data_IF_009550511697
#
_entry.id   IF_009550511697
#
_cell.length_a   1.000
_cell.length_b   1.000
_cell.length_c   1.000
_cell.angle_alpha   90.00
_cell.angle_beta   90.00
_cell.angle_gamma   90.00
#
_symmetry.space_group_name_H-M   'P 1'
#
loop_
_entity.id
_entity.type
_entity.pdbx_description
1 polymer ?
#
# COMPACT_ATOMS: atom_id res chain seq x y z
N UNK A 1 -26.83 12.85 -45.41
CA UNK A 1 -26.52 13.49 -44.10
C UNK A 1 -25.08 13.11 -44.45
N UNK A 2 -23.90 14.62 -44.21
CA UNK A 2 -22.52 14.48 -43.84
C UNK A 2 -22.41 14.52 -42.71
N UNK A 3 -21.44 13.05 -42.14
CA UNK A 3 -21.21 13.54 -40.50
C UNK A 3 -20.55 14.28 -40.25
N UNK A 4 -20.59 15.65 -39.47
CA UNK A 4 -19.42 16.83 -39.15
C UNK A 4 -18.66 16.11 -38.56
N UNK A 5 -17.38 16.22 -39.41
CA UNK A 5 -15.94 16.05 -38.29
C UNK A 5 -16.33 16.10 -37.27
N UNK A 6 -16.17 15.74 -35.98
CA UNK A 6 -15.95 16.03 -34.70
C UNK A 6 -14.66 16.53 -34.40
N UNK A 7 -14.37 17.55 -33.33
CA UNK A 7 -13.34 17.55 -33.56
C UNK A 7 -12.00 17.27 -33.05
N UNK A 8 -11.12 17.51 -33.76
CA UNK A 8 -9.91 16.44 -33.24
C UNK A 8 -9.77 16.61 -31.62
N UNK A 9 -9.92 18.00 -30.72
CA UNK A 9 -9.88 18.21 -29.55
C UNK A 9 -11.07 17.19 -28.57
N UNK A 10 -12.36 17.56 -29.41
CA UNK A 10 -13.51 16.57 -28.94
C UNK A 10 -13.19 15.16 -28.70
N UNK A 11 -12.51 14.47 -29.74
CA UNK A 11 -12.12 12.88 -29.74
C UNK A 11 -11.11 12.88 -28.60
N UNK A 12 -9.58 13.69 -28.40
CA UNK A 12 -9.24 13.32 -27.78
C UNK A 12 -9.52 13.74 -26.09
N UNK A 13 -10.52 14.51 -25.86
CA UNK A 13 -10.70 14.71 -24.53
C UNK A 13 -11.87 13.52 -24.33
N UNK A 14 -12.87 12.98 -25.45
CA UNK A 14 -13.01 11.76 -25.23
C UNK A 14 -12.62 10.32 -25.06
N UNK A 15 -11.75 10.41 -25.60
CA UNK A 15 -10.60 9.43 -25.27
C UNK A 15 -10.12 9.34 -23.84
N UNK A 16 -9.62 10.90 -23.43
CA UNK A 16 -9.07 10.97 -22.23
C UNK A 16 -10.26 9.69 -21.24
N UNK A 17 -11.27 10.70 -21.66
CA UNK A 17 -12.23 10.35 -20.83
C UNK A 17 -12.44 9.15 -20.15
N UNK A 18 -12.55 8.58 -21.77
CA UNK A 18 -12.52 6.70 -21.65
C UNK A 18 -11.73 6.08 -20.96
N UNK A 19 -10.77 6.62 -21.12
CA UNK A 19 -8.99 6.32 -20.49
C UNK A 19 -9.29 5.74 -18.85
N UNK A 20 -9.36 7.72 -18.24
CA UNK A 20 -9.44 7.57 -16.65
C UNK A 20 -10.39 6.81 -16.57
N UNK A 21 -11.94 6.78 -17.23
CA UNK A 21 -13.27 6.07 -17.00
C UNK A 21 -12.65 4.70 -16.84
N UNK A 22 -12.22 3.42 -17.70
CA UNK A 22 -12.00 2.69 -17.29
C UNK A 22 -10.67 2.15 -15.88
N UNK A 23 -9.97 3.15 -16.04
CA UNK A 23 -9.02 2.93 -15.04
C UNK A 23 -9.96 3.04 -13.55
N UNK A 24 -10.82 4.12 -13.26
CA UNK A 24 -11.64 4.02 -12.01
C UNK A 24 -12.19 2.69 -11.71
N UNK A 25 -13.16 2.82 -13.34
CA UNK A 25 -14.19 1.32 -13.05
C UNK A 25 -13.05 0.15 -12.58
N UNK A 26 -12.13 -0.62 -13.15
CA UNK A 26 -10.79 -1.36 -13.21
C UNK A 26 -10.57 -1.53 -11.65
N UNK A 27 -10.72 0.09 -10.97
CA UNK A 27 -10.22 0.11 -9.36
C UNK A 27 -10.93 -0.20 -8.32
N UNK A 28 -12.16 0.40 -8.93
CA UNK A 28 -13.35 0.39 -7.99
C UNK A 28 -14.07 -1.40 -8.49
N UNK A 29 -13.44 -2.09 -9.16
CA UNK A 29 -14.15 -3.43 -9.17
C UNK A 29 -12.74 -4.45 -8.62
N UNK A 30 -11.96 -3.96 -8.13
CA UNK A 30 -10.46 -4.41 -7.48
C UNK A 30 -10.95 -4.25 -6.28
N UNK A 31 -11.19 -2.81 -5.68
CA UNK A 31 -11.68 -3.14 -4.15
C UNK A 31 -13.18 -3.17 -3.95
N UNK A 32 -14.27 -3.81 -4.56
CA UNK A 32 -15.31 -4.38 -4.44
C UNK A 32 -14.86 -5.57 -4.86
N UNK A 33 -13.65 -6.22 -4.99
CA UNK A 33 -13.56 -8.16 -4.75
C UNK A 33 -13.37 -8.08 -3.37
N UNK A 34 -12.00 -6.85 -3.07
CA UNK A 34 -11.79 -7.45 -1.50
C UNK A 34 -12.62 -7.47 -0.82
N UNK A 35 -13.44 -6.27 -1.02
CA UNK A 35 -14.74 -6.08 0.24
C UNK A 35 -15.18 -7.66 0.17
N UNK A 36 -15.90 -7.81 -1.14
CA UNK A 36 -16.48 -9.35 -1.53
C UNK A 36 -15.26 -10.47 -0.74
N UNK A 37 -14.31 -10.19 -0.60
CA UNK A 37 -13.55 -11.40 -0.25
C UNK A 37 -13.86 -11.24 1.38
N UNK A 38 -13.14 -10.40 2.05
CA UNK A 38 -13.38 -10.12 3.01
C UNK A 38 -14.76 -10.41 3.91
N UNK A 39 -15.70 -10.18 3.68
CA UNK A 39 -17.20 -10.02 4.08
C UNK A 39 -17.82 -11.32 3.79
N UNK A 40 -17.02 -12.48 3.05
CA UNK A 40 -17.43 -13.32 2.88
C UNK A 40 -16.21 -14.70 3.15
N UNK A 41 -15.20 -14.31 3.72
CA UNK A 41 -14.18 -14.77 4.03
C UNK A 41 -14.84 -15.83 5.75
N UNK A 42 -14.03 -16.29 6.12
CA UNK A 42 -14.05 -16.98 7.01
C UNK A 42 -12.45 -17.40 7.96
N UNK A 43 -12.59 -16.66 9.14
CA UNK A 43 -11.11 -16.77 9.83
C UNK A 43 -10.81 -18.52 9.91
N UNK A 44 -9.61 -18.89 9.27
CA UNK A 44 -8.98 -20.13 9.04
C UNK A 44 -8.17 -20.09 9.94
N UNK A 45 -7.99 -21.16 10.63
CA UNK A 45 -6.91 -21.91 11.53
C UNK A 45 -5.45 -21.87 11.37
N UNK A 46 -4.33 -21.67 11.57
CA UNK A 46 -3.09 -21.80 11.51
C UNK A 46 -2.87 -23.25 10.55
N UNK A 47 -2.77 -23.89 11.61
CA UNK A 47 -3.18 -25.65 11.44
C UNK A 47 -3.88 -25.80 10.05
N UNK A 48 -4.75 -25.45 9.66
CA UNK A 48 -5.46 -25.30 8.18
C UNK A 48 -4.23 -24.75 7.00
N UNK A 49 -3.30 -24.16 7.21
CA UNK A 49 -2.81 -23.52 5.75
C UNK A 49 -1.72 -24.17 5.64
N UNK A 50 -1.39 -25.45 5.75
CA UNK A 50 -0.87 -26.79 5.10
C UNK A 50 -1.30 -27.60 3.97
N UNK A 51 -3.16 -27.15 4.50
CA UNK A 51 -3.76 -27.79 2.97
C UNK A 51 -3.55 -26.42 1.80
N UNK A 52 -3.19 -25.34 1.51
CA UNK A 52 -2.97 -24.60 0.23
C UNK A 52 -4.20 -23.78 0.49
N UNK A 53 -4.51 -22.64 -0.23
CA UNK A 53 -5.17 -21.92 -0.81
C UNK A 53 -5.74 -20.38 -0.17
N UNK A 54 -6.88 -19.85 -0.33
CA UNK A 54 -7.14 -18.54 0.24
C UNK A 54 -7.31 -18.49 1.66
N UNK A 55 -6.67 -18.15 2.51
CA UNK A 55 -6.97 -17.58 4.28
C UNK A 55 -7.02 -16.86 4.51
N UNK A 56 -7.84 -16.61 5.86
CA UNK A 56 -7.60 -14.96 6.69
C UNK A 56 -7.42 -15.94 7.89
N UNK A 57 -6.59 -14.93 8.36
CA UNK A 57 -5.08 -15.32 9.58
C UNK A 57 -5.68 -14.14 10.26
N UNK A 58 -5.79 -14.33 11.82
CA UNK A 58 -5.85 -13.47 13.07
C UNK A 58 -4.73 -13.71 13.71
N UNK A 59 -4.00 -13.04 13.87
CA UNK A 59 -2.99 -13.65 14.65
C UNK A 59 -1.86 -12.45 15.88
N UNK A 60 -0.66 -12.97 16.37
CA UNK A 60 0.34 -12.15 16.95
C UNK A 60 1.06 -12.38 15.96
N UNK A 61 1.74 -10.81 15.54
CA UNK A 61 3.10 -10.76 14.77
C UNK A 61 4.55 -10.83 15.20
N UNK A 62 5.39 -12.04 14.71
CA UNK A 62 6.52 -12.55 15.69
C UNK A 62 7.50 -12.35 14.80
N UNK A 63 8.98 -11.83 15.01
CA UNK A 63 10.22 -11.56 14.58
C UNK A 63 10.78 -13.18 14.04
N UNK A 64 11.66 -12.74 12.47
CA UNK A 64 12.04 -14.04 12.40
C UNK A 64 13.67 -13.57 11.98
N UNK A 65 14.37 -13.67 13.02
CA UNK A 65 15.81 -13.43 12.97
C UNK A 65 16.14 -11.94 13.47
N UNK A 66 15.14 -10.68 13.06
CA UNK A 66 15.10 -9.74 13.31
C UNK A 66 14.56 -8.82 12.84
N UNK A 67 14.37 -7.57 12.99
CA UNK A 67 13.37 -6.40 12.70
C UNK A 67 14.04 -4.85 12.27
N UNK A 68 13.45 -4.53 11.60
CA UNK A 68 13.45 -3.25 11.08
C UNK A 68 13.42 -2.20 12.08
N UNK A 69 14.16 -0.84 11.36
CA UNK A 69 13.83 0.71 11.94
C UNK A 69 13.20 1.21 11.07
N UNK A 70 12.26 2.09 11.68
CA UNK A 70 11.54 3.11 10.91
C UNK A 70 12.39 3.89 10.59
N UNK A 71 12.19 4.66 9.56
CA UNK A 71 12.82 5.57 9.35
C UNK A 71 13.03 7.09 10.17
N UNK A 72 11.65 7.34 10.51
CA UNK A 72 11.86 8.83 11.30
C UNK A 72 11.32 8.73 12.64
N UNK A 73 10.84 7.32 13.43
CA UNK A 73 11.05 7.20 15.64
C UNK A 73 12.07 6.38 15.16
N UNK A 74 12.77 5.48 14.62
CA UNK A 74 13.83 4.40 14.79
C UNK A 74 13.43 3.17 15.62
N UNK A 75 12.00 3.06 15.76
CA UNK A 75 10.53 2.06 16.26
C UNK A 75 11.34 0.77 16.12
N UNK A 76 11.32 -0.40 16.36
CA UNK A 76 11.34 -1.59 15.99
C UNK A 76 10.33 -2.24 15.07
N UNK A 77 10.33 -2.64 13.83
CA UNK A 77 9.32 -2.81 13.25
C UNK A 77 9.44 -4.34 12.30
N UNK A 78 8.32 -4.80 11.94
CA UNK A 78 8.35 -6.00 11.32
C UNK A 78 8.08 -5.47 9.87
N UNK A 79 7.27 -4.54 9.31
CA UNK A 79 6.93 -3.52 8.38
C UNK A 79 6.71 -2.16 8.54
N UNK A 80 7.29 -1.30 7.47
CA UNK A 80 6.65 0.16 7.97
C UNK A 80 6.16 0.62 5.93
N UNK A 81 5.51 1.19 6.19
CA UNK A 81 5.48 2.51 5.29
C UNK A 81 5.29 3.39 5.37
N UNK A 82 6.17 4.78 4.54
CA UNK A 82 6.35 6.40 4.66
C UNK A 82 5.68 7.09 3.62
N UNK A 83 5.64 8.33 4.23
CA UNK A 83 5.05 9.45 2.91
C UNK A 83 5.89 11.08 3.78
N UNK A 84 6.42 11.33 2.86
CA UNK A 84 6.63 12.82 2.85
C UNK A 84 5.76 13.57 2.01
N UNK A 85 5.39 14.72 2.74
CA UNK A 85 4.48 15.68 1.94
C UNK A 85 5.25 17.07 2.29
N UNK A 86 5.25 17.82 1.62
CA UNK A 86 5.84 18.76 1.38
C UNK A 86 4.32 20.41 1.21
N UNK A 87 4.18 21.00 2.04
CA UNK A 87 3.19 22.46 1.75
C UNK A 87 3.95 23.17 0.56
N UNK A 88 2.87 23.16 -0.82
CA UNK A 88 2.90 24.06 -1.73
C UNK A 88 2.04 25.06 -2.00
N UNK A 89 2.58 26.48 -2.21
CA UNK A 89 1.74 27.51 -2.75
C UNK A 89 0.81 26.58 -3.83
N UNK A 90 -0.31 27.83 -4.26
CA UNK A 90 -1.28 27.36 -5.19
C UNK A 90 -1.78 28.73 -5.33
N UNK A 91 -2.68 28.92 -6.26
CA UNK A 91 -3.51 30.15 -6.61
C UNK A 91 -4.71 30.68 -5.51
N UNK A 92 -4.52 29.14 -5.08
CA UNK A 92 -6.14 29.02 -4.34
C UNK A 92 -5.62 28.84 -2.82
N UNK A 93 -4.50 28.59 -2.46
CA UNK A 93 -4.09 29.08 -1.08
C UNK A 93 -3.05 27.36 -1.25
N UNK A 94 -2.62 26.55 0.22
CA UNK A 94 -1.46 25.85 0.31
C UNK A 94 -2.09 24.77 0.51
N UNK A 95 -1.45 23.51 -0.24
CA UNK A 95 -1.93 21.98 -0.55
C UNK A 95 -0.37 21.15 -0.27
N UNK A 96 -0.69 20.05 0.58
CA UNK A 96 0.39 19.02 0.19
C UNK A 96 0.74 18.18 -0.48
N UNK A 97 1.77 18.16 -0.80
CA UNK A 97 1.92 16.84 -2.13
C UNK A 97 3.47 15.81 -1.68
N UNK A 98 2.99 15.15 -1.91
CA UNK A 98 3.64 14.04 -1.64
C UNK A 98 5.13 13.86 -2.42
N UNK A 99 6.34 14.25 -1.83
CA UNK A 99 8.10 14.32 -1.89
C UNK A 99 8.56 13.27 -2.05
N UNK A 100 7.96 12.51 -0.86
CA UNK A 100 8.72 10.88 -0.90
C UNK A 100 7.94 9.76 -0.62
N UNK A 101 7.86 9.10 -0.71
CA UNK A 101 7.42 7.31 0.22
C UNK A 101 8.33 6.27 -0.46
N UNK A 102 7.87 5.56 0.46
CA UNK A 102 8.71 3.96 0.41
C UNK A 102 8.03 2.84 1.71
N UNK A 103 8.09 1.71 1.21
CA UNK A 103 7.85 0.54 2.00
C UNK A 103 9.21 0.01 2.12
N UNK A 104 9.53 -0.88 3.48
CA UNK A 104 10.33 -1.88 3.72
C UNK A 104 9.88 -2.87 4.85
N UNK A 105 9.91 -4.31 4.29
CA UNK A 105 9.44 -5.59 5.12
C UNK A 105 10.54 -6.44 5.51
N UNK A 106 9.97 -7.47 6.51
CA UNK A 106 10.99 -8.81 6.47
C UNK A 106 9.49 -9.53 6.92
N UNK A 107 9.76 -10.83 6.44
CA UNK A 107 9.27 -12.07 6.50
C UNK A 107 8.94 -12.06 8.09
N UNK A 108 7.75 -12.12 8.70
CA UNK A 108 7.33 -12.61 10.25
C UNK A 108 6.77 -13.68 10.21
N UNK A 109 6.52 -14.21 11.51
CA UNK A 109 5.21 -15.23 11.79
C UNK A 109 4.32 -14.98 12.61
N UNK A 110 2.93 -15.62 12.00
CA UNK A 110 1.92 -15.27 12.57
C UNK A 110 1.35 -16.47 13.68
N UNK A 111 1.37 -15.96 14.55
CA UNK A 111 0.77 -16.92 15.59
C UNK A 111 -0.50 -16.85 16.42
N UNK A 112 -1.94 -17.79 16.36
CA UNK A 112 -2.80 -17.78 16.84
C UNK A 112 -3.10 -18.69 18.07
N UNK A 113 -2.48 -19.12 18.59
CA UNK A 113 -2.29 -19.80 19.53
C UNK A 113 -2.65 -21.30 18.98
N UNK A 114 -3.12 -21.75 18.09
CA UNK A 114 -2.87 -22.74 17.32
C UNK A 114 -1.49 -23.31 16.97
N UNK A 115 -0.81 -22.62 16.23
CA UNK A 115 0.03 -22.64 15.53
C UNK A 115 0.91 -21.69 15.28
N UNK A 116 2.30 -21.67 14.41
CA UNK A 116 2.50 -20.75 13.61
C UNK A 116 2.71 -20.64 12.38
N UNK A 117 2.77 -19.68 11.13
CA UNK A 117 3.00 -19.71 10.03
C UNK A 117 3.85 -18.21 9.84
N UNK A 118 4.49 -18.96 8.46
CA UNK A 118 5.38 -17.70 7.95
C UNK A 118 4.78 -17.11 7.21
N UNK A 119 4.51 -15.79 7.21
CA UNK A 119 3.76 -14.95 6.58
C UNK A 119 5.42 -14.22 5.94
N UNK A 120 4.82 -13.76 3.96
CA UNK A 120 6.19 -13.35 3.64
C UNK A 120 5.33 -11.80 2.60
N UNK A 121 5.72 -10.53 3.19
CA UNK A 121 5.09 -9.85 3.05
C UNK A 121 5.53 -9.00 1.29
N UNK A 122 6.05 -9.78 0.71
CA UNK A 122 6.32 -9.36 -0.64
C UNK A 122 4.74 -9.01 -1.80
N UNK A 123 4.31 -7.88 -1.68
CA UNK A 123 3.39 -7.97 -3.00
C UNK A 123 2.06 -7.34 -2.04
N UNK A 124 2.51 -7.36 -0.46
CA UNK A 124 0.89 -7.41 0.22
C UNK A 124 0.97 -5.78 -0.01
N UNK A 125 -1.11 -5.61 0.28
CA UNK A 125 -1.65 -4.26 0.79
C UNK A 125 -1.07 -4.16 1.94
N UNK A 126 -0.62 -3.29 2.49
CA UNK A 126 -0.52 -2.92 3.49
C UNK A 126 -1.46 -2.15 4.26
N UNK A 127 -2.17 -2.32 5.36
CA UNK A 127 -3.03 -1.51 5.72
C UNK A 127 -3.14 -1.53 6.97
N UNK A 128 -2.01 -0.67 7.57
CA UNK A 128 -1.70 -0.13 9.35
C UNK A 128 -2.06 1.37 9.80
N UNK A 129 -1.82 1.44 10.63
CA UNK A 129 -2.39 2.94 10.97
C UNK A 129 -1.49 3.70 11.07
N UNK A 130 -1.82 5.23 11.78
CA UNK A 130 -0.78 6.16 11.51
C UNK A 130 -0.39 5.99 13.30
N UNK A 131 1.07 5.74 12.98
CA UNK A 131 1.70 5.72 14.41
C UNK A 131 2.13 6.74 14.16
N UNK A 132 3.23 7.48 13.56
CA UNK A 132 3.69 8.97 13.74
C UNK A 132 3.20 10.06 12.42
N UNK A 133 3.32 11.48 13.16
CA UNK A 133 2.42 12.52 12.42
C UNK A 133 3.86 13.43 12.58
N UNK A 134 5.33 13.93 12.27
CA UNK A 134 6.01 14.46 12.83
C UNK A 134 6.17 15.78 11.49
N UNK A 135 5.46 17.06 11.64
CA UNK A 135 5.88 18.19 11.13
C UNK A 135 7.04 19.20 11.63
N UNK A 136 7.93 19.65 10.57
CA UNK A 136 8.72 20.12 10.38
C UNK A 136 8.94 21.91 9.83
N UNK A 137 8.93 22.45 10.36
CA UNK A 137 8.76 23.89 10.03
C UNK A 137 9.85 24.27 8.78
N UNK A 138 9.55 25.22 7.95
CA UNK A 138 10.62 25.34 7.08
C UNK A 138 11.69 26.21 7.47
N UNK A 139 12.91 26.05 7.35
CA UNK A 139 13.97 26.49 7.63
C UNK A 139 14.80 25.80 8.84
N UNK A 140 13.89 25.23 10.05
CA UNK A 140 14.11 25.03 11.19
C UNK A 140 14.84 23.45 10.75
N UNK A 141 15.78 23.11 12.16
CA UNK A 141 16.74 22.04 11.97
C UNK A 141 15.89 20.50 12.64
N UNK A 142 15.07 19.57 11.46
CA UNK A 142 15.13 18.65 11.66
C UNK A 142 15.38 17.60 12.70
N UNK A 143 14.62 17.09 13.22
CA UNK A 143 15.02 15.53 14.46
C UNK A 143 16.26 14.62 13.87
N UNK A 144 16.94 14.22 14.21
CA UNK A 144 18.12 13.63 14.20
C UNK A 144 17.73 12.16 13.45
N UNK A 145 16.78 11.85 13.66
CA UNK A 145 16.03 10.68 12.92
C UNK A 145 15.92 10.78 11.27
N UNK A 146 14.85 12.21 11.13
CA UNK A 146 14.65 12.64 10.08
C UNK A 146 15.92 13.50 9.10
N UNK A 147 16.61 14.21 9.86
CA UNK A 147 17.95 14.44 9.32
C UNK A 147 18.90 13.46 8.86
N UNK A 148 19.06 12.05 9.45
CA UNK A 148 19.80 11.02 8.51
C UNK A 148 18.89 10.67 7.99
N UNK A 149 17.22 10.43 7.82
CA UNK A 149 16.79 9.87 6.28
C UNK A 149 16.95 11.13 5.17
N UNK A 150 16.89 11.86 5.33
CA UNK A 150 17.14 13.40 4.39
C UNK A 150 18.45 13.11 3.31
N UNK A 151 19.91 12.62 5.05
CA UNK A 151 20.94 12.40 4.14
C UNK A 151 21.05 10.99 3.23
N UNK A 152 20.40 10.13 3.67
CA UNK A 152 20.67 8.72 3.12
C UNK A 152 20.17 8.97 1.96
N UNK A 153 18.89 9.57 1.54
CA UNK A 153 17.87 9.41 0.40
C UNK A 153 18.22 10.16 -0.81
N UNK A 154 19.00 11.24 -0.44
CA UNK A 154 20.01 11.64 -1.76
C UNK A 154 21.01 11.04 -2.32
N UNK A 155 21.80 9.86 -1.56
CA UNK A 155 22.46 8.48 -2.62
C UNK A 155 22.06 7.58 -2.83
N UNK A 156 20.89 7.83 -3.13
CA UNK A 156 19.58 6.82 -3.58
C UNK A 156 19.70 7.14 -5.09
N UNK A 157 20.01 6.75 -6.40
CA UNK A 157 19.77 6.95 -7.63
C UNK A 157 18.91 5.23 -7.76
N UNK A 158 17.94 5.29 -7.34
CA UNK A 158 16.82 4.21 -7.22
C UNK A 158 16.06 4.84 -8.41
N UNK A 159 15.56 3.65 -9.29
CA UNK A 159 14.03 3.83 -10.27
C UNK A 159 12.67 4.21 -10.48
N UNK A 160 12.47 4.45 -8.69
CA UNK A 160 11.49 4.41 -8.19
C UNK A 160 11.28 5.55 -7.66
N UNK A 161 11.76 6.79 -8.78
CA UNK A 161 11.55 8.02 -8.67
C UNK A 161 12.28 8.61 -7.71
N UNK A 162 13.46 8.67 -7.82
CA UNK A 162 14.42 9.85 -7.10
C UNK A 162 13.73 11.32 -7.13
N UNK A 163 13.48 11.72 -5.98
CA UNK A 163 13.18 12.92 -5.69
C UNK A 163 14.93 13.74 -4.98
N UNK A 164 15.39 14.28 -5.78
CA UNK A 164 16.63 15.00 -5.27
C UNK A 164 16.45 15.82 -3.93
N UNK A 165 16.35 15.49 -2.46
CA UNK A 165 15.82 16.49 -1.67
C UNK A 165 17.02 17.38 -0.88
N UNK A 166 17.92 17.27 -1.73
CA UNK A 166 18.88 18.82 -1.23
C UNK A 166 18.29 19.77 -3.19
N UNK A 167 19.31 20.63 -3.36
CA UNK A 167 20.29 21.48 -2.56
C UNK A 167 19.53 22.93 -2.48
N UNK A 168 18.48 23.21 -3.09
CA UNK A 168 17.98 24.78 -3.23
C UNK A 168 17.18 25.53 -2.08
N UNK A 169 16.59 24.58 -1.53
CA UNK A 169 15.34 25.34 -0.31
C UNK A 169 15.95 25.86 0.84
N UNK A 170 16.93 24.85 1.37
CA UNK A 170 17.42 25.60 3.44
C UNK A 170 17.90 26.91 3.45
N UNK A 171 17.34 27.73 2.54
CA UNK A 171 17.63 28.98 3.10
C UNK A 171 16.34 29.81 3.11
N UNK A 172 15.27 28.83 2.52
CA UNK A 172 13.69 29.27 2.53
C UNK A 172 13.01 28.13 2.37
N UNK A 173 12.97 27.04 3.36
CA UNK A 173 12.51 25.46 3.42
C UNK A 173 10.78 26.04 3.62
N UNK A 174 10.29 25.31 2.81
CA UNK A 174 8.36 24.77 3.05
C UNK A 174 8.90 23.71 4.38
N UNK A 175 7.10 23.81 4.66
CA UNK A 175 6.90 23.04 5.71
C UNK A 175 7.08 21.40 5.29
N UNK A 176 7.28 20.88 5.65
CA UNK A 176 7.02 19.27 5.56
C UNK A 176 6.94 18.64 7.05
N UNK A 177 5.80 17.51 6.20
CA UNK A 177 5.39 16.43 7.22
C UNK A 177 6.29 14.79 6.75
N UNK A 178 5.95 14.27 8.16
CA UNK A 178 6.84 12.75 8.22
C UNK A 178 5.90 12.08 8.38
N UNK A 179 5.07 11.30 7.69
CA UNK A 179 4.14 10.17 8.41
C UNK A 179 4.53 8.75 8.30
N UNK A 180 4.53 8.32 9.01
CA UNK A 180 5.23 6.57 9.55
C UNK A 180 4.46 5.61 9.79
N UNK A 181 3.74 4.43 9.11
CA UNK A 181 2.88 3.77 9.69
C UNK A 181 3.81 2.36 9.62
N UNK A 182 3.53 1.39 10.73
CA UNK A 182 3.95 0.53 11.39
C UNK A 182 3.61 -0.97 11.64
N UNK A 183 4.12 -1.73 11.20
CA UNK A 183 3.66 -3.21 12.11
C UNK A 183 4.72 -3.99 13.14
N UNK A 184 4.65 -3.12 14.43
CA UNK A 184 5.28 -4.00 15.45
C UNK A 184 5.66 -5.01 16.00
N UNK A 185 6.81 -5.88 16.14
CA UNK A 185 6.40 -7.03 17.29
C UNK A 185 5.77 -7.26 18.11
N UNK A 186 4.58 -8.03 18.39
CA UNK A 186 3.99 -8.93 19.16
C UNK A 186 2.52 -7.95 18.92
N UNK A 187 2.11 -7.41 17.87
CA UNK A 187 0.85 -6.99 17.65
C UNK A 187 0.04 -7.33 17.15
N UNK A 188 -1.57 -7.61 17.25
CA UNK A 188 -2.43 -8.10 16.88
C UNK A 188 -2.32 -8.26 15.29
N UNK A 189 -2.43 -8.69 14.25
CA UNK A 189 -2.09 -8.59 12.60
C UNK A 189 -3.18 -9.75 12.05
N UNK A 190 -3.68 -9.02 10.95
CA UNK A 190 -4.94 -9.76 10.20
C UNK A 190 -4.43 -10.28 8.68
N UNK A 191 -4.35 -11.35 8.31
CA UNK A 191 -3.66 -11.40 7.02
C UNK A 191 -5.07 -12.18 6.10
N UNK A 192 -5.29 -11.54 5.10
CA UNK A 192 -5.97 -11.98 3.94
C UNK A 192 -5.16 -12.04 2.84
N UNK A 193 -4.81 -13.61 2.75
CA UNK A 193 -3.68 -14.45 1.14
C UNK A 193 -4.02 -15.49 0.75
N UNK A 194 -3.00 -15.85 0.64
CA UNK A 194 -2.63 -16.85 -0.65
C UNK A 194 -1.41 -18.21 0.53
N UNK A 195 -1.82 -19.35 1.19
CA UNK A 195 -0.83 -20.39 1.65
C UNK A 195 -0.76 -21.19 0.77
N UNK A 196 0.14 -21.53 1.38
CA UNK A 196 1.08 -22.70 -0.18
C UNK A 196 1.98 -23.64 1.49
N UNK A 197 1.95 -25.07 1.19
CA UNK A 197 2.65 -25.49 1.35
C UNK A 197 4.13 -25.39 1.37
N UNK A 198 4.87 -25.17 2.54
CA UNK A 198 6.37 -25.22 2.35
C UNK A 198 7.33 -25.62 3.55
N UNK A 199 7.79 -26.81 3.27
CA UNK A 199 8.33 -27.70 4.19
C UNK A 199 9.34 -26.97 4.74
N UNK A 200 10.06 -25.51 4.14
CA UNK A 200 11.34 -24.29 4.66
C UNK A 200 10.74 -23.79 5.20
N UNK A 201 9.25 -23.69 5.33
CA UNK A 201 9.34 -22.57 6.67
C UNK A 201 9.28 -22.69 8.02
N UNK A 202 9.22 -24.03 8.19
CA UNK A 202 9.40 -24.38 10.07
C UNK A 202 10.81 -23.88 10.58
N UNK A 203 10.83 -23.38 11.61
CA UNK A 203 11.77 -23.83 12.57
C UNK A 203 12.04 -24.00 13.80
N UNK A 204 10.80 -24.16 13.94
CA UNK A 204 10.52 -24.31 15.79
C UNK A 204 9.50 -25.61 15.87
N UNK A 205 9.16 -25.74 17.08
CA UNK A 205 7.89 -26.37 17.20
C UNK A 205 7.05 -26.15 17.89
N UNK A 206 5.65 -26.28 16.88
CA UNK A 206 4.44 -25.14 17.13
C UNK A 206 4.44 -24.69 15.63
N UNK A 207 5.54 -24.09 14.95
CA UNK A 207 5.26 -23.95 13.66
C UNK A 207 4.63 -24.78 12.24
N UNK A 208 4.27 -24.37 11.26
CA UNK A 208 3.50 -25.53 10.13
C UNK A 208 4.87 -25.11 9.21
N UNK A 209 4.57 -26.24 8.75
CA UNK A 209 5.15 -26.28 7.25
C UNK A 209 4.71 -25.81 5.59
N UNK A 210 3.71 -24.55 6.22
CA UNK A 210 3.22 -23.45 5.17
C UNK A 210 3.84 -22.00 4.83
N UNK A 211 3.94 -21.21 3.94
CA UNK A 211 3.98 -19.94 4.13
C UNK A 211 3.10 -19.08 3.59
N UNK A 212 2.41 -17.83 4.01
CA UNK A 212 0.99 -17.46 3.27
C UNK A 212 1.91 -15.77 2.26
N UNK A 213 1.56 -15.57 1.39
CA UNK A 213 2.41 -14.87 0.70
C UNK A 213 2.88 -15.33 -0.48
N UNK A 214 4.27 -14.73 -1.26
CA UNK A 214 5.03 -14.72 -2.43
C UNK A 214 6.12 -14.54 -2.08
N UNK A 215 6.91 -16.34 -2.37
CA UNK A 215 8.31 -16.14 -2.11
C UNK A 215 8.89 -14.61 -2.92
N UNK A 216 10.03 -14.49 -2.32
CA UNK A 216 10.66 -13.04 -3.19
C UNK A 216 11.16 -13.18 -3.78
N UNK A 217 11.70 -14.86 -4.41
CA UNK A 217 12.33 -15.14 -5.50
C UNK A 217 11.72 -14.77 -6.61
N UNK A 218 10.17 -15.15 -6.35
CA UNK A 218 9.46 -14.78 -7.42
C UNK A 218 8.98 -13.89 -7.87
N UNK A 219 8.74 -12.72 -7.46
CA UNK A 219 8.70 -11.23 -7.51
C UNK A 219 9.96 -10.35 -7.85
N UNK A 220 10.42 -10.38 -9.17
CA UNK A 220 11.19 -9.45 -9.65
C UNK A 220 10.91 -8.14 -9.38
N UNK A 221 11.80 -7.13 -8.90
CA UNK A 221 11.98 -5.81 -8.73
C UNK A 221 10.58 -5.22 -9.59
N UNK A 222 10.43 -5.29 -10.73
CA UNK A 222 9.56 -4.74 -11.51
C UNK A 222 8.05 -4.45 -11.21
N UNK A 223 7.91 -2.84 -10.82
CA UNK A 223 6.67 -2.47 -10.32
C UNK A 223 5.72 -2.86 -11.73
N UNK A 224 5.69 -3.29 -12.67
CA UNK A 224 4.76 -3.49 -13.37
C UNK A 224 4.05 -5.43 -12.98
N UNK A 225 4.21 -6.19 -12.39
CA UNK A 225 4.43 -7.18 -11.63
C UNK A 225 3.78 -7.12 -10.19
N UNK A 226 4.16 -5.77 -9.82
CA UNK A 226 3.07 -5.60 -8.40
C UNK A 226 1.75 -5.19 -8.71
N UNK A 227 2.07 -3.89 -10.04
CA UNK A 227 0.38 -3.32 -10.17
C UNK A 227 -0.38 -4.58 -10.70
N UNK A 228 0.16 -5.39 -11.66
CA UNK A 228 -0.51 -6.76 -12.37
C UNK A 228 -1.23 -7.47 -11.02
N UNK A 229 -0.54 -8.04 -9.79
CA UNK A 229 -0.89 -8.66 -8.66
C UNK A 229 -1.67 -7.51 -7.93
N UNK A 230 -1.51 -6.70 -7.98
CA UNK A 230 -2.63 -5.78 -7.05
C UNK A 230 -4.13 -5.57 -7.94
N UNK A 231 -4.23 -5.89 -9.29
CA UNK A 231 -5.04 -5.37 -9.90
C UNK A 231 -6.00 -6.51 -10.79
N UNK A 232 -4.75 -7.69 -11.09
CA UNK A 232 -5.45 -8.64 -11.43
C UNK A 232 -4.95 -10.71 -10.24
N UNK A 233 -4.55 -9.94 -9.18
CA UNK A 233 -3.99 -11.72 -8.56
C UNK A 233 -5.24 -11.59 -7.10
N UNK A 234 -5.16 -12.61 -6.62
CA UNK A 234 -5.74 -12.98 -5.46
C UNK A 234 -4.76 -11.47 -4.49
N UNK A 235 -6.23 -10.80 -3.94
CA UNK A 235 -5.39 -10.10 -2.72
C UNK A 235 -4.65 -10.17 -1.63
N UNK A 236 -3.36 -10.06 -1.39
CA UNK A 236 -2.66 -10.03 -0.33
C UNK A 236 -2.77 -8.63 0.68
N UNK A 237 -3.39 -8.95 2.19
CA UNK A 237 -3.46 -7.63 2.54
C UNK A 237 -2.87 -8.31 4.21
N UNK A 238 -2.37 -7.17 4.54
CA UNK A 238 -1.88 -7.52 6.14
C UNK A 238 -2.50 -5.92 7.15
N UNK A 239 -3.06 -5.73 7.78
CA UNK A 239 -4.07 -5.20 8.43
C UNK A 239 -3.66 -4.84 9.88
N UNK A 240 -3.62 -4.00 10.16
CA UNK A 240 -4.23 -3.69 12.24
C UNK A 240 -5.15 -3.97 12.29
N UNK A 241 -5.79 -4.82 13.12
CA UNK A 241 -6.52 -5.10 13.71
C UNK A 241 -8.11 -5.90 12.58
N UNK A 242 -9.29 -6.43 13.44
CA UNK A 242 -9.75 -6.88 13.05
C UNK A 242 -11.49 -6.59 11.95
N UNK A 243 -11.47 -7.19 10.79
CA UNK A 243 -12.08 -6.44 9.89
C UNK A 243 -13.73 -6.59 9.87
N UNK A 244 -14.45 -5.26 9.71
CA UNK A 244 -16.23 -5.17 9.00
C UNK A 244 -15.60 -3.78 8.75
N UNK A 245 -14.54 -3.03 8.69
CA UNK A 245 -14.91 -1.59 8.86
C UNK A 245 -13.72 -1.04 7.29
N UNK A 246 -12.94 -2.39 7.10
CA UNK A 246 -12.10 -1.92 6.09
C UNK A 246 -12.54 -2.73 5.11
N UNK A 247 -13.21 -3.74 4.82
CA UNK A 247 -14.46 -4.23 4.14
C UNK A 247 -15.49 -3.54 4.00
N UNK A 248 -16.06 -2.60 4.55
CA UNK A 248 -17.22 -1.30 4.06
C UNK A 248 -16.44 -0.18 3.48
N UNK A 249 -15.16 0.17 4.02
CA UNK A 249 -14.33 1.03 3.45
C UNK A 249 -13.93 0.79 1.82
N UNK A 250 -13.17 -0.34 1.74
CA UNK A 250 -12.71 -0.95 0.25
C UNK A 250 -14.26 -0.74 -0.72
N UNK A 251 -15.52 -1.06 -0.02
CA UNK A 251 -16.70 -1.35 -0.67
C UNK A 251 -16.65 0.36 -1.05
N UNK A 252 -17.19 1.31 -0.23
CA UNK A 252 -17.21 2.29 -0.52
C UNK A 252 -16.32 3.51 -1.02
N UNK A 253 -15.04 3.06 -1.16
CA UNK A 253 -14.23 3.50 -2.39
C UNK A 253 -14.37 3.09 -3.37
N UNK A 254 -14.23 1.64 -3.56
CA UNK A 254 -14.85 1.19 -5.34
C UNK A 254 -16.02 1.63 -5.88
N UNK A 255 -17.34 1.54 -5.04
CA UNK A 255 -18.20 2.53 -5.54
C UNK A 255 -18.35 4.16 -5.54
N UNK A 256 -17.15 4.43 -4.75
CA UNK A 256 -17.34 5.88 -5.47
C UNK A 256 -16.27 6.05 -6.35
N UNK A 257 -15.34 5.28 -6.62
CA UNK A 257 -14.57 5.50 -8.21
C UNK A 257 -15.21 5.05 -9.34
N UNK A 258 -16.07 4.22 -9.10
CA UNK A 258 -17.26 3.84 -10.06
C UNK A 258 -18.13 5.15 -10.49
N UNK A 259 -18.73 5.31 -9.60
CA UNK A 259 -19.44 6.47 -9.75
C UNK A 259 -18.71 7.67 -9.99
N UNK A 260 -18.03 8.34 -9.91
CA UNK A 260 -16.92 9.13 -10.12
C UNK A 260 -16.33 9.30 -11.77
N UNK A 261 -16.01 7.82 -12.11
CA UNK A 261 -15.63 7.51 -13.64
C UNK A 261 -16.83 7.93 -14.72
N UNK A 262 -18.42 6.56 -14.19
CA UNK A 262 -19.39 7.18 -14.91
C UNK A 262 -20.02 8.55 -14.65
N UNK A 263 -19.69 9.31 -13.64
CA UNK A 263 -19.94 11.10 -13.68
C UNK A 263 -19.13 11.58 -14.90
N UNK A 264 -17.98 11.39 -15.03
CA UNK A 264 -16.99 12.08 -15.76
C UNK A 264 -16.55 11.89 -17.22
N UNK A 265 -17.12 10.53 -17.28
CA UNK A 265 -17.46 10.46 -19.02
C UNK A 265 -18.69 10.65 -19.44
N UNK A 266 -19.63 10.71 -18.46
CA UNK A 266 -21.75 11.53 -18.53
C UNK A 266 -21.20 13.23 -19.03
N UNK A 267 -20.09 14.10 -17.96
CA UNK A 267 -20.01 15.34 -18.15
C UNK A 267 -19.28 15.42 -19.64
N UNK A 268 -18.07 14.81 -20.43
CA UNK A 268 -17.90 14.78 -21.65
C UNK A 268 -18.66 14.55 -22.20
N UNK A 269 -19.05 13.83 -22.28
CA UNK A 269 -19.90 13.46 -23.64
C UNK A 269 -21.34 14.64 -23.62
N UNK A 270 -21.69 15.17 -22.47
CA UNK A 270 -22.79 16.03 -22.33
C UNK A 270 -22.33 17.66 -22.94
N UNK A 271 -21.15 17.47 -23.06
CA UNK A 271 -19.97 18.82 -23.45
C UNK A 271 -20.01 18.80 -24.22
N UNK A 272 -19.67 17.85 -25.15
CA UNK A 272 -19.75 16.99 -26.50
C UNK A 272 -20.67 17.12 -27.72
N UNK A 273 -22.13 16.96 -27.03
CA UNK A 273 -23.68 17.06 -27.99
C UNK A 273 -23.71 18.25 -28.07
#
# INVERSE_FOLDING_TARGET
MVPLPVDPFVLALLALAAVVSLVALGYGIAELRLAVLVLRSRPSAVLETPGGGPVELRGTAKPVGGVLRSPFTETPCLAYEYVVEEERDSKNGRHWTTVASGDEYLPFRLDDGSGSVLIEPPGADFRLATDARIEVDGGTEPPAPIARFIDRTEDLDSENTSIDLRVFELRTGRDRRFVERRLEPGETVHVLGTARYDPSASSAAGDVNAAVGIDERALSPSRWLRLRHRLFGHPFVIAEGSERWLGLRAGAVGLASILGGVAALGFVVAVAV
#
